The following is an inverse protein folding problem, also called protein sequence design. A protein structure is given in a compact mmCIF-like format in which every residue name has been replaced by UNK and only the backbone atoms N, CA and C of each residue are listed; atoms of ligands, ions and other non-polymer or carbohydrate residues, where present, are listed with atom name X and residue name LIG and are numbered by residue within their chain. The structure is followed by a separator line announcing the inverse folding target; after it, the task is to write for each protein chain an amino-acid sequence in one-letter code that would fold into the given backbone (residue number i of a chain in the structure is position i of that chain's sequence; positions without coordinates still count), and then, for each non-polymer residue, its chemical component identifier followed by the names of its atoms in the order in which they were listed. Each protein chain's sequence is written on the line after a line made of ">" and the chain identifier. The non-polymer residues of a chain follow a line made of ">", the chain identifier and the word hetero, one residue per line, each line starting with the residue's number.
data_IF_935282855480
#
_entry.id   IF_935282855480
#
_cell.length_a   1.000
_cell.length_b   1.000
_cell.length_c   1.000
_cell.angle_alpha   90.00
_cell.angle_beta   90.00
_cell.angle_gamma   90.00
#
_symmetry.space_group_name_H-M   'P 1'
#
loop_
_entity.id
_entity.type
_entity.pdbx_description
1 polymer ?
#
# COMPACT_ATOMS: atom_id res chain seq x y z
N UNK A 1 -15.10 20.27 -7.84
CA UNK A 1 -15.51 19.37 -8.43
C UNK A 1 -14.39 18.59 -8.93
N UNK A 2 -14.13 16.59 -8.72
CA UNK A 2 -13.31 16.38 -9.52
C UNK A 2 -13.52 15.22 -10.10
N UNK A 3 -13.45 15.10 -11.45
CA UNK A 3 -14.15 13.99 -12.15
C UNK A 3 -12.84 13.55 -13.08
N UNK A 4 -13.15 12.46 -12.60
CA UNK A 4 -12.30 11.49 -13.25
C UNK A 4 -13.00 10.48 -14.42
N UNK A 5 -12.50 11.05 -15.98
CA UNK A 5 -12.82 10.49 -16.52
C UNK A 5 -12.34 9.79 -17.79
N UNK A 6 -12.26 8.85 -19.21
CA UNK A 6 -11.66 9.46 -20.05
C UNK A 6 -11.05 10.33 -20.89
N UNK A 7 -9.74 10.66 -21.45
CA UNK A 7 -9.39 11.75 -22.31
C UNK A 7 -10.27 12.32 -23.04
N UNK A 8 -11.06 11.47 -23.66
CA UNK A 8 -11.85 11.14 -24.76
C UNK A 8 -13.65 11.88 -24.89
N UNK A 9 -13.38 12.48 -23.32
CA UNK A 9 -14.72 12.81 -22.52
C UNK A 9 -14.91 13.58 -23.25
N UNK A 10 -16.28 13.78 -24.03
CA UNK A 10 -16.75 15.29 -24.52
C UNK A 10 -17.27 16.57 -23.02
N UNK A 11 -17.07 17.52 -24.14
CA UNK A 11 -17.18 18.90 -22.81
C UNK A 11 -18.76 19.18 -22.35
N UNK A 12 -19.73 17.92 -23.20
CA UNK A 12 -21.00 18.39 -22.44
C UNK A 12 -21.41 17.55 -21.37
N UNK A 13 -20.68 16.25 -21.38
CA UNK A 13 -20.91 15.37 -20.61
C UNK A 13 -19.95 15.87 -19.16
N UNK A 14 -18.86 16.58 -19.49
CA UNK A 14 -18.29 17.08 -18.67
C UNK A 14 -19.15 18.04 -17.62
N UNK A 15 -19.43 18.68 -18.55
CA UNK A 15 -20.61 19.79 -17.85
C UNK A 15 -21.96 19.21 -17.13
N UNK A 16 -22.73 17.93 -18.08
CA UNK A 16 -23.59 17.40 -17.33
C UNK A 16 -23.22 17.03 -16.24
N UNK A 17 -21.77 16.51 -15.94
CA UNK A 17 -21.12 15.59 -14.75
C UNK A 17 -21.35 16.67 -13.55
N UNK A 18 -20.33 17.95 -13.59
CA UNK A 18 -20.34 19.08 -12.37
C UNK A 18 -21.61 19.54 -12.05
N UNK A 19 -22.57 19.55 -13.18
CA UNK A 19 -23.69 20.21 -13.20
C UNK A 19 -24.80 19.00 -11.87
N UNK A 20 -24.13 18.29 -11.45
CA UNK A 20 -24.79 16.31 -10.61
C UNK A 20 -24.26 17.26 -9.33
N UNK A 21 -23.62 18.91 -8.94
CA UNK A 21 -22.93 19.28 -7.27
C UNK A 21 -22.29 17.80 -6.83
N UNK A 22 -22.01 16.96 -7.17
CA UNK A 22 -21.37 15.68 -6.16
C UNK A 22 -20.05 16.68 -6.62
N UNK A 23 -19.00 16.26 -5.07
CA UNK A 23 -17.63 16.93 -4.77
C UNK A 23 -16.61 16.44 -5.57
N UNK A 24 -16.93 14.83 -6.07
CA UNK A 24 -15.92 13.98 -6.58
C UNK A 24 -16.96 13.08 -7.66
N UNK A 25 -16.73 12.74 -8.70
CA UNK A 25 -17.18 11.23 -9.94
C UNK A 25 -16.25 10.95 -10.71
N UNK A 26 -16.32 9.71 -11.21
CA UNK A 26 -15.92 9.01 -11.99
C UNK A 26 -17.13 8.83 -12.84
N UNK A 27 -16.68 9.43 -14.71
CA UNK A 27 -17.53 9.18 -15.80
C UNK A 27 -16.69 7.97 -16.45
N UNK A 28 -17.76 6.91 -17.24
CA UNK A 28 -17.47 5.71 -17.38
C UNK A 28 -18.63 5.67 -18.56
N UNK A 29 -18.65 4.73 -19.87
CA UNK A 29 -19.13 4.35 -20.76
C UNK A 29 -20.16 4.09 -20.13
N UNK A 30 -20.46 3.15 -19.00
CA UNK A 30 -22.02 2.77 -18.05
C UNK A 30 -22.38 3.91 -16.92
N UNK A 31 -21.91 4.82 -17.17
CA UNK A 31 -22.57 6.15 -16.75
C UNK A 31 -21.35 6.60 -15.28
N UNK A 32 -22.42 7.68 -14.81
CA UNK A 32 -21.68 8.76 -14.06
C UNK A 32 -21.93 7.70 -12.24
N UNK A 33 -20.52 7.36 -11.91
CA UNK A 33 -20.75 6.97 -10.42
C UNK A 33 -19.56 7.79 -9.13
N UNK A 34 -20.28 7.83 -8.11
CA UNK A 34 -19.68 9.13 -7.21
C UNK A 34 -19.11 8.06 -5.78
N UNK A 35 -18.46 8.26 -5.20
CA UNK A 35 -17.25 7.52 -4.40
C UNK A 35 -18.11 7.99 -3.00
N UNK A 36 -17.89 6.80 -2.41
CA UNK A 36 -18.90 7.01 -1.13
C UNK A 36 -17.90 5.64 -0.47
N UNK A 37 -17.56 6.29 1.11
CA UNK A 37 -17.20 5.37 2.25
C UNK A 37 -18.31 4.49 2.88
N UNK A 38 -17.91 3.18 2.96
CA UNK A 38 -19.08 2.58 3.50
C UNK A 38 -18.52 1.63 4.85
N UNK A 39 -18.81 1.34 5.60
CA UNK A 39 -18.55 -0.14 6.55
C UNK A 39 -18.82 -1.54 5.60
N UNK A 40 -17.17 -2.01 5.67
CA UNK A 40 -16.69 -3.79 5.16
C UNK A 40 -17.23 -4.19 6.63
N UNK A 41 -17.54 -5.20 6.84
CA UNK A 41 -17.07 -6.39 8.03
C UNK A 41 -16.05 -7.30 7.55
N UNK A 42 -15.41 -7.54 8.45
CA UNK A 42 -14.06 -8.41 8.64
C UNK A 42 -14.61 -9.64 8.55
N UNK A 43 -14.17 -10.20 7.34
CA UNK A 43 -14.55 -11.62 6.95
C UNK A 43 -13.16 -12.67 7.59
N UNK A 44 -12.66 -12.26 8.07
CA UNK A 44 -12.01 -12.69 8.83
C UNK A 44 -10.54 -13.39 8.61
N UNK A 45 -9.01 -13.51 9.20
CA UNK A 45 -8.01 -13.93 8.53
C UNK A 45 -8.32 -15.25 7.87
N UNK A 46 -9.20 -16.19 8.17
CA UNK A 46 -9.07 -17.66 8.11
C UNK A 46 -8.98 -17.67 6.14
N UNK A 47 -9.47 -16.77 5.67
CA UNK A 47 -9.25 -17.41 3.81
C UNK A 47 -8.02 -16.31 3.12
N UNK A 48 -6.86 -15.88 4.27
CA UNK A 48 -5.72 -15.30 2.99
C UNK A 48 -4.34 -16.73 2.93
N UNK A 49 -4.50 -16.90 1.86
CA UNK A 49 -3.09 -17.53 1.45
C UNK A 49 -1.79 -17.11 2.11
N UNK A 50 -1.19 -17.50 2.95
CA UNK A 50 0.21 -17.48 3.50
C UNK A 50 0.76 -16.98 2.76
N UNK A 51 1.95 -16.09 3.47
CA UNK A 51 3.57 -15.39 2.81
C UNK A 51 3.91 -16.64 1.86
N UNK A 52 4.46 -16.82 0.55
CA UNK A 52 5.59 -17.57 0.32
C UNK A 52 6.68 -17.38 0.99
N UNK A 53 6.92 -18.89 1.68
CA UNK A 53 8.09 -19.07 2.89
C UNK A 53 9.17 -18.49 2.41
N UNK A 54 9.81 -19.21 1.08
CA UNK A 54 10.87 -18.68 0.04
C UNK A 54 10.86 -17.32 -0.58
N UNK A 55 9.36 -16.52 -0.24
CA UNK A 55 9.47 -15.09 -1.00
C UNK A 55 10.19 -14.07 -0.30
N UNK A 56 10.66 -13.36 -1.22
CA UNK A 56 10.91 -11.99 -0.59
C UNK A 56 10.01 -10.67 -0.51
N UNK A 57 9.90 -10.16 1.19
CA UNK A 57 8.38 -9.26 0.82
C UNK A 57 9.76 -7.90 0.95
N UNK A 58 8.73 -7.01 -0.33
CA UNK A 58 9.90 -5.88 -0.67
C UNK A 58 8.66 -4.67 0.36
N UNK A 59 9.10 -3.92 1.52
CA UNK A 59 8.93 -2.52 1.66
C UNK A 59 9.30 -0.92 1.67
N UNK A 60 8.62 -0.46 0.62
CA UNK A 60 8.88 0.64 0.41
C UNK A 60 8.61 1.57 1.48
N UNK A 61 9.57 2.42 1.47
CA UNK A 61 9.90 3.31 3.20
C UNK A 61 10.10 2.35 4.39
N UNK A 62 10.68 1.18 4.03
CA UNK A 62 10.51 -0.14 5.22
C UNK A 62 11.69 0.45 6.06
N UNK A 63 12.65 1.37 6.08
CA UNK A 63 12.95 2.13 7.35
C UNK A 63 12.53 3.39 8.12
N UNK A 64 11.17 3.83 7.67
CA UNK A 64 9.92 4.56 8.38
C UNK A 64 9.45 4.00 9.58
N UNK A 65 9.11 4.61 10.33
CA UNK A 65 7.98 4.37 11.28
C UNK A 65 7.36 2.96 11.05
N UNK A 66 6.40 3.12 10.28
CA UNK A 66 5.36 2.53 9.91
C UNK A 66 5.90 1.09 9.38
N UNK A 67 7.16 1.06 8.23
CA UNK A 67 7.67 0.20 7.65
C UNK A 67 8.31 -0.64 8.76
N UNK A 68 9.21 -0.34 9.58
CA UNK A 68 9.81 -0.67 10.53
C UNK A 68 8.68 -1.71 11.32
N UNK A 69 7.92 -1.06 11.89
CA UNK A 69 6.41 -2.16 12.35
C UNK A 69 5.76 -3.38 11.54
N UNK A 70 5.24 -2.85 10.15
CA UNK A 70 5.20 -4.25 9.73
C UNK A 70 6.47 -5.11 9.48
N UNK A 71 7.39 -4.78 9.30
CA UNK A 71 8.75 -5.48 8.99
C UNK A 71 8.68 -6.40 10.29
N UNK A 72 8.95 -6.25 10.98
CA UNK A 72 8.84 -6.59 12.51
C UNK A 72 7.50 -7.68 12.58
N UNK A 73 6.30 -7.21 12.19
CA UNK A 73 5.20 -8.10 12.32
C UNK A 73 5.22 -9.10 11.41
N UNK A 74 5.58 -8.66 10.34
CA UNK A 74 5.83 -10.02 9.23
C UNK A 74 6.76 -11.36 9.11
N UNK A 75 8.05 -10.54 10.12
CA UNK A 75 8.65 -11.84 10.45
C UNK A 75 8.31 -12.30 12.09
N UNK A 76 7.84 -11.77 13.13
CA UNK A 76 7.19 -12.38 13.90
C UNK A 76 5.33 -13.08 13.95
N UNK A 77 5.07 -12.51 13.34
CA UNK A 77 3.48 -13.15 13.16
C UNK A 77 2.90 -14.04 12.16
N UNK A 78 3.63 -13.15 10.69
CA UNK A 78 3.89 -14.00 9.68
C UNK A 78 4.71 -15.66 9.04
N UNK A 79 5.85 -15.24 9.45
CA UNK A 79 6.91 -16.09 9.27
C UNK A 79 8.30 -15.90 8.37
N UNK A 80 8.03 -14.64 7.91
CA UNK A 80 8.70 -14.29 6.93
C UNK A 80 10.50 -14.13 7.08
N UNK A 81 10.91 -14.51 6.17
CA UNK A 81 12.27 -14.97 6.30
C UNK A 81 13.30 -13.76 5.35
N UNK A 82 12.70 -13.07 4.27
CA UNK A 82 13.59 -12.23 3.66
C UNK A 82 12.63 -10.87 3.22
N UNK A 83 13.90 -9.80 3.36
CA UNK A 83 13.01 -8.93 3.74
C UNK A 83 13.66 -8.00 2.61
N UNK A 84 13.24 -7.02 1.80
CA UNK A 84 14.16 -6.04 1.35
C UNK A 84 13.05 -4.43 1.59
N UNK A 85 14.26 -3.96 2.33
CA UNK A 85 13.68 -2.68 3.10
C UNK A 85 14.28 -1.56 1.79
N UNK A 86 13.41 -0.95 1.22
CA UNK A 86 13.50 0.05 0.07
C UNK A 86 13.31 1.42 0.68
N UNK A 87 14.28 2.28 0.52
CA UNK A 87 13.71 3.77 0.52
C UNK A 87 15.11 4.59 0.34
N UNK A 88 14.49 5.78 -0.58
CA UNK A 88 15.88 7.03 -0.65
C UNK A 88 16.82 7.39 0.16
N UNK A 89 16.98 7.21 1.34
CA UNK A 89 17.94 6.77 2.40
C UNK A 89 18.82 5.74 2.43
N UNK A 90 18.17 4.58 2.24
CA UNK A 90 18.72 3.32 2.18
C UNK A 90 19.28 3.09 3.78
N UNK A 91 20.61 2.70 3.57
CA UNK A 91 21.18 2.36 5.16
C UNK A 91 21.88 3.63 5.79
N UNK A 92 21.58 4.85 5.43
CA UNK A 92 21.80 6.09 5.76
C UNK A 92 20.18 6.49 6.87
N UNK A 93 19.25 6.16 6.65
CA UNK A 93 18.36 6.44 7.52
C UNK A 93 18.38 6.03 9.10
N UNK A 94 18.14 7.39 9.61
CA UNK A 94 17.95 7.21 11.08
C UNK A 94 17.55 5.89 11.50
N UNK A 95 18.14 4.74 12.56
CA UNK A 95 17.31 3.64 13.05
C UNK A 95 17.16 2.22 12.33
N UNK A 96 17.77 2.23 10.59
CA UNK A 96 18.40 1.54 9.80
C UNK A 96 18.99 0.32 10.48
N UNK A 97 20.26 0.89 10.72
CA UNK A 97 21.18 -0.21 11.33
C UNK A 97 20.13 -1.05 12.63
N UNK A 98 19.88 -0.60 13.37
CA UNK A 98 19.46 -1.08 14.47
C UNK A 98 18.33 -2.26 14.26
N UNK A 99 17.17 -1.43 13.20
CA UNK A 99 16.35 -2.15 12.70
C UNK A 99 16.70 -3.49 12.00
N UNK A 100 17.54 -3.38 10.90
CA UNK A 100 18.50 -4.51 10.63
C UNK A 100 18.61 -5.66 11.18
N UNK A 101 19.45 -5.19 12.31
CA UNK A 101 19.96 -5.88 13.30
C UNK A 101 19.01 -6.70 13.56
N UNK A 102 18.02 -6.29 14.78
CA UNK A 102 16.95 -6.79 15.07
C UNK A 102 16.31 -7.51 14.43
N UNK A 103 15.88 -7.35 13.16
CA UNK A 103 15.23 -8.12 12.25
C UNK A 103 16.29 -9.55 11.75
N UNK A 104 17.12 -9.20 11.76
CA UNK A 104 18.11 -10.51 11.83
C UNK A 104 18.50 -10.88 12.83
N UNK A 105 18.14 -10.62 13.81
CA UNK A 105 18.23 -11.72 15.15
C UNK A 105 16.84 -12.47 15.54
N UNK A 106 15.68 -12.08 14.72
CA UNK A 106 14.22 -12.40 14.88
C UNK A 106 14.56 -13.63 13.57
N UNK A 107 15.51 -13.55 13.02
CA UNK A 107 15.54 -14.48 11.81
C UNK A 107 15.38 -14.33 10.73
N UNK A 108 15.21 -13.16 10.29
CA UNK A 108 15.16 -12.70 9.10
C UNK A 108 16.79 -12.54 8.22
N UNK A 109 16.52 -12.45 6.61
CA UNK A 109 17.52 -11.89 5.75
C UNK A 109 17.34 -10.73 5.33
N UNK A 110 17.82 -9.60 5.66
CA UNK A 110 17.65 -8.30 5.01
C UNK A 110 18.58 -7.39 4.82
N UNK A 111 17.89 -6.99 3.35
CA UNK A 111 18.59 -6.22 2.76
C UNK A 111 17.91 -4.87 2.33
N UNK A 112 18.66 -3.90 2.38
CA UNK A 112 18.52 -2.31 2.77
C UNK A 112 18.61 -1.47 1.55
N UNK A 113 17.71 -1.11 0.74
CA UNK A 113 18.41 -0.40 -0.68
C UNK A 113 17.91 1.40 -0.70
N UNK A 114 18.55 1.85 -1.83
CA UNK A 114 18.17 3.10 -1.87
C UNK A 114 17.54 3.53 -3.18
#
# INVERSE_FOLDING_TARGET
>A
VLVDAPLDTGAEVLAAAVATGEPRLAVRPEGVTVPRLRPVQDQGSAARPPWHPEGTVLITGGTGTLGALVARHLVVEHGVRRLLLAGMRGEQAPGARELTQELTALGASVTVAA
#
